data_IF_039706017975
#
_entry.id   IF_039706017975
#
_cell.length_a   1.000
_cell.length_b   1.000
_cell.length_c   1.000
_cell.angle_alpha   90.00
_cell.angle_beta   90.00
_cell.angle_gamma   90.00
#
_symmetry.space_group_name_H-M   'P 1'
#
loop_
_entity.id
_entity.type
_entity.pdbx_description
1 polymer ?
#
# COMPACT_ATOMS: atom_id res chain seq x y z
N UNK A 1 5.39 -13.22 3.77
CA UNK A 1 5.75 -11.80 3.25
C UNK A 1 4.64 -10.59 3.13
N UNK A 2 5.18 -9.52 3.65
CA UNK A 2 4.52 -8.16 3.49
C UNK A 2 5.11 -7.52 2.73
N UNK A 3 4.00 -7.28 1.71
CA UNK A 3 4.75 -6.25 0.26
C UNK A 3 3.77 -4.82 0.48
N UNK A 4 4.68 -3.82 0.48
CA UNK A 4 3.94 -2.57 1.00
C UNK A 4 4.22 -1.71 -0.63
N UNK A 5 2.53 -1.15 -0.95
CA UNK A 5 2.48 -0.45 -2.10
C UNK A 5 2.33 0.88 -1.83
N UNK A 6 3.61 1.74 -2.66
CA UNK A 6 4.06 3.06 -2.39
C UNK A 6 3.53 3.62 -3.62
N UNK A 7 3.21 5.53 -3.13
CA UNK A 7 2.73 5.74 -5.02
C UNK A 7 2.56 7.11 -4.39
N UNK A 8 2.14 8.18 -5.64
CA UNK A 8 1.50 9.29 -5.28
C UNK A 8 0.32 9.15 -5.27
N UNK A 9 -0.44 9.79 -4.75
CA UNK A 9 -1.75 10.31 -4.67
C UNK A 9 -2.72 9.67 -6.18
N UNK A 10 -3.66 9.20 -6.68
CA UNK A 10 -4.23 9.24 -7.98
C UNK A 10 -2.93 8.29 -9.45
N UNK A 11 -2.01 7.76 -8.31
CA UNK A 11 -1.13 6.87 -9.68
C UNK A 11 -1.80 5.51 -9.74
N UNK A 12 -2.76 4.96 -9.73
CA UNK A 12 -3.31 3.81 -9.90
C UNK A 12 -2.96 2.51 -9.00
N UNK A 13 -2.25 2.84 -7.74
CA UNK A 13 -1.81 2.27 -6.51
C UNK A 13 -3.15 1.46 -5.73
N UNK A 14 -4.32 2.09 -5.54
CA UNK A 14 -5.74 1.35 -5.08
C UNK A 14 -6.13 0.18 -6.10
N UNK A 15 -6.07 0.81 -7.51
CA UNK A 15 -6.30 -0.11 -8.68
C UNK A 15 -5.55 -1.69 -8.28
N UNK A 16 -3.76 -1.42 -8.77
CA UNK A 16 -3.21 -2.22 -8.99
C UNK A 16 -3.02 -3.10 -7.27
N UNK A 17 -3.88 -2.57 -6.67
CA UNK A 17 -4.41 -3.85 -4.79
C UNK A 17 -5.25 -4.18 -4.92
N UNK A 18 -6.31 -3.84 -5.58
CA UNK A 18 -7.60 -4.62 -6.12
C UNK A 18 -7.30 -5.43 -6.93
N UNK A 19 -6.66 -5.63 -7.71
CA UNK A 19 -6.38 -6.49 -8.91
C UNK A 19 -5.30 -7.53 -8.60
N UNK A 20 -4.48 -7.11 -7.12
CA UNK A 20 -3.34 -8.10 -6.54
C UNK A 20 -4.13 -8.83 -5.49
N UNK A 21 -5.14 -8.22 -4.98
CA UNK A 21 -5.84 -9.23 -3.59
C UNK A 21 -7.24 -9.75 -4.24
N UNK A 22 -7.92 -9.46 -5.12
CA UNK A 22 -9.20 -9.42 -5.52
C UNK A 22 -10.32 -9.02 -5.06
N UNK A 23 -9.84 -7.87 -3.93
CA UNK A 23 -10.97 -6.85 -3.40
C UNK A 23 -11.85 -5.81 -4.19
N UNK A 24 -12.62 -5.40 -4.00
CA UNK A 24 -13.24 -4.08 -4.97
C UNK A 24 -13.63 -3.18 -3.61
N UNK A 25 -12.57 -2.84 -3.26
CA UNK A 25 -12.06 -1.50 -2.41
C UNK A 25 -12.33 -0.07 -2.88
N UNK A 26 -13.25 0.48 -2.54
CA UNK A 26 -13.24 1.64 -3.23
C UNK A 26 -12.60 3.07 -2.56
N UNK A 27 -11.70 3.95 -2.62
CA UNK A 27 -11.04 4.89 -2.29
C UNK A 27 -12.34 5.61 -1.00
N UNK A 28 -11.42 5.54 -0.05
CA UNK A 28 -12.34 5.94 1.30
C UNK A 28 -11.28 6.75 2.47
N UNK A 29 -11.63 7.72 2.74
CA UNK A 29 -11.15 8.54 3.22
C UNK A 29 -10.04 8.48 4.06
N UNK A 30 -9.16 8.76 4.22
CA UNK A 30 -8.54 8.84 5.36
C UNK A 30 -9.38 9.89 6.76
N UNK A 31 -10.22 9.53 7.13
CA UNK A 31 -10.83 10.62 8.14
C UNK A 31 -10.16 10.26 9.61
N UNK A 32 -9.36 11.41 10.06
CA UNK A 32 -8.88 11.57 11.78
C UNK A 32 -8.51 10.49 12.02
N UNK A 33 -7.34 10.03 11.92
CA UNK A 33 -6.89 9.69 13.10
C UNK A 33 -6.34 8.07 13.66
N UNK A 34 -7.55 7.39 12.78
CA UNK A 34 -7.17 6.02 12.89
C UNK A 34 -6.96 5.44 11.51
N UNK A 35 -5.86 5.00 10.87
CA UNK A 35 -5.62 4.50 9.83
C UNK A 35 -5.53 3.26 9.75
N UNK A 36 -6.98 2.68 9.12
CA UNK A 36 -7.67 1.28 9.45
C UNK A 36 -6.37 0.77 7.80
N UNK A 37 -5.24 0.25 8.70
CA UNK A 37 -4.46 -0.91 7.93
C UNK A 37 -5.13 -1.49 6.56
N UNK A 38 -4.94 -1.24 5.40
CA UNK A 38 -5.37 -2.17 4.33
C UNK A 38 -4.59 -3.26 4.08
N UNK A 39 -4.50 -3.95 4.70
CA UNK A 39 -3.77 -5.71 4.53
C UNK A 39 -4.39 -6.77 4.19
N UNK A 40 -3.86 -7.18 3.02
CA UNK A 40 -4.88 -8.52 2.31
C UNK A 40 -4.02 -9.34 1.78
N UNK A 41 -4.43 -10.86 1.73
CA UNK A 41 -3.21 -11.70 0.88
C UNK A 41 -3.62 -11.22 -0.58
N UNK A 42 -2.32 -11.45 -1.08
CA UNK A 42 -2.46 -11.76 -2.98
C UNK A 42 -3.10 -12.78 -2.98
N UNK A 43 -3.65 -12.88 -4.53
CA UNK A 43 -3.84 -13.90 -4.96
C UNK A 43 -2.74 -14.84 -5.07
N UNK A 44 -3.10 -16.43 -4.63
CA UNK A 44 -2.32 -17.38 -5.25
C UNK A 44 -2.31 -17.67 -6.42
N UNK A 45 -2.30 -17.20 -7.37
CA UNK A 45 -2.13 -17.60 -9.12
C UNK A 45 -0.88 -16.38 -9.36
N UNK A 46 -0.50 -15.31 -8.29
CA UNK A 46 0.38 -14.10 -8.78
C UNK A 46 1.74 -15.06 -8.05
N UNK A 47 1.45 -15.68 -7.19
CA UNK A 47 2.91 -16.53 -6.59
C UNK A 47 3.09 -18.38 -6.68
N UNK A 48 4.44 -18.35 -6.91
CA UNK A 48 4.74 -19.95 -6.99
C UNK A 48 5.18 -20.48 -5.81
N UNK A 49 5.56 -19.32 -4.84
CA UNK A 49 5.84 -20.18 -3.52
C UNK A 49 4.35 -20.38 -2.36
N UNK A 50 5.01 -21.62 -1.74
CA UNK A 50 4.22 -21.58 -0.22
C UNK A 50 3.66 -20.64 0.62
N UNK A 51 4.93 -19.70 0.48
CA UNK A 51 4.73 -18.41 1.25
C UNK A 51 3.42 -17.76 1.04
N UNK A 52 2.85 -17.22 2.36
CA UNK A 52 1.48 -16.12 2.40
C UNK A 52 2.06 -14.61 1.62
N UNK A 53 1.66 -13.87 0.77
CA UNK A 53 2.15 -12.80 0.52
C UNK A 53 0.85 -11.83 0.69
N UNK A 54 1.27 -10.94 1.20
CA UNK A 54 0.44 -9.74 2.25
C UNK A 54 0.86 -8.61 1.25
N UNK A 55 -0.39 -8.16 0.63
CA UNK A 55 -0.62 -6.79 0.25
C UNK A 55 -0.63 -5.70 1.18
N UNK A 56 0.13 -4.63 1.61
CA UNK A 56 -0.13 -3.48 2.37
C UNK A 56 -0.87 -1.75 1.30
N UNK A 57 -2.45 -1.88 1.56
CA UNK A 57 -1.80 -0.41 0.47
C UNK A 57 -1.54 0.87 1.51
N UNK A 58 -0.26 1.67 1.25
CA UNK A 58 0.22 2.50 2.13
C UNK A 58 -1.03 4.02 1.28
N UNK A 59 -0.92 4.74 2.51
CA UNK A 59 -1.79 6.23 1.61
C UNK A 59 -0.39 6.85 0.62
N UNK A 60 -1.01 7.56 -0.26
CA UNK A 60 -0.63 8.44 -1.40
C UNK A 60 -0.03 9.40 -0.77
N UNK A 61 1.65 9.53 -1.30
CA UNK A 61 2.62 10.29 -0.18
C UNK A 61 3.57 10.63 -2.01
N UNK A 62 3.27 12.01 -2.08
CA UNK A 62 4.51 12.59 -2.76
C UNK A 62 5.84 12.42 -2.25
N UNK A 63 6.24 12.28 -0.53
CA UNK A 63 7.36 12.42 -0.45
C UNK A 63 7.59 11.43 1.19
N UNK A 64 8.32 10.62 1.62
CA UNK A 64 8.87 10.38 2.45
C UNK A 64 8.96 11.51 4.41
N UNK A 65 9.16 12.50 3.62
CA UNK A 65 9.07 13.49 4.89
C UNK A 65 8.03 13.91 4.94
N UNK A 66 7.68 13.80 6.54
CA UNK A 66 5.97 13.85 7.30
C UNK A 66 5.53 15.07 7.31
N UNK A 67 5.37 15.74 6.44
CA UNK A 67 4.56 17.21 6.13
C UNK A 67 2.85 16.86 6.07
N UNK A 68 2.28 15.73 5.77
CA UNK A 68 1.06 15.39 5.83
C UNK A 68 1.06 14.20 6.58
N UNK A 69 -0.32 14.00 6.90
CA UNK A 69 -0.27 12.87 8.14
C UNK A 69 -0.38 11.49 7.23
N UNK A 70 -1.16 11.49 5.92
CA UNK A 70 -0.15 10.74 4.29
C UNK A 70 1.32 10.38 4.73
N UNK A 71 2.24 11.31 4.35
CA UNK A 71 3.57 11.40 4.26
C UNK A 71 4.25 10.66 6.26
N UNK A 72 3.37 10.80 6.91
CA UNK A 72 3.88 10.65 8.36
C UNK A 72 3.36 8.89 8.34
N UNK A 73 2.30 8.61 8.14
CA UNK A 73 1.81 7.37 7.79
C UNK A 73 2.47 6.24 7.19
N UNK A 74 3.18 6.75 5.85
CA UNK A 74 3.73 5.90 4.78
C UNK A 74 5.10 5.75 5.35
N UNK A 75 6.08 7.20 6.25
CA UNK A 75 7.12 6.99 6.62
C UNK A 75 7.61 6.24 7.92
N UNK A 76 6.06 6.09 8.37
CA UNK A 76 5.99 5.85 9.83
C UNK A 76 5.91 3.97 9.48
N UNK A 77 5.18 3.90 8.83
CA UNK A 77 5.00 2.39 8.11
C UNK A 77 6.48 1.60 8.05
N UNK A 78 6.68 2.25 6.51
CA UNK A 78 8.38 1.38 6.64
C UNK A 78 9.26 1.69 7.72
N UNK A 79 9.51 2.48 8.27
CA UNK A 79 10.46 2.67 9.37
C UNK A 79 10.29 1.17 10.21
N UNK A 80 8.72 1.29 10.56
CA UNK A 80 8.48 0.52 11.94
C UNK A 80 7.63 -0.61 11.70
N UNK A 81 7.59 -0.79 11.07
CA UNK A 81 7.05 -2.33 10.36
C UNK A 81 7.98 -3.30 9.71
N UNK A 82 8.89 -2.75 9.37
CA UNK A 82 9.77 -2.92 8.33
C UNK A 82 9.48 -4.24 7.03
N UNK A 83 8.37 -3.96 5.97
CA UNK A 83 7.94 -4.55 5.10
C UNK A 83 9.41 -5.09 4.43
N UNK A 84 8.89 -6.32 3.84
CA UNK A 84 9.88 -7.19 3.20
C UNK A 84 10.50 -6.58 1.92
N UNK A 85 9.33 -6.34 1.13
CA UNK A 85 9.49 -5.64 -0.12
C UNK A 85 8.78 -4.22 -0.42
N UNK A 86 8.85 -2.86 -1.22
CA UNK A 86 8.06 -2.12 -1.42
C UNK A 86 8.41 -1.94 -2.67
N UNK A 87 7.14 -1.61 -3.44
CA UNK A 87 6.46 -1.41 -4.67
C UNK A 87 6.19 0.06 -4.74
N UNK A 88 6.90 0.28 -5.67
CA UNK A 88 6.67 1.90 -5.95
C UNK A 88 6.12 2.33 -7.62
N UNK A 89 4.50 2.46 -7.53
CA UNK A 89 3.68 2.73 -7.99
C UNK A 89 3.90 4.03 -8.87
N UNK A 90 4.34 4.22 -9.76
CA UNK A 90 4.64 5.54 -10.87
C UNK A 90 3.55 5.17 -11.71
N UNK A 91 3.52 7.00 -12.09
CA UNK A 91 2.73 7.26 -13.12
C UNK A 91 3.43 7.72 -14.53
N UNK A 92 3.26 6.91 -15.78
CA UNK A 92 4.09 6.93 -16.48
C UNK A 92 3.36 8.34 -17.43
N UNK A 93 2.85 8.91 -17.21
CA UNK A 93 2.48 10.12 -18.02
C UNK A 93 2.51 11.77 -17.87
#
# INVERSE_FOLDING_TARGET
MRIALAGNPNSGKTTMFNALTGRNEKIGNWAGVTVDRKEFAIKKNYSETSEELIAVDLPGAYSMSPFTSEESVTSGYVKNEHPDAIINIVDAT
#
